data_IF_709899247401
#
_entry.id   IF_709899247401
#
_cell.length_a   1.000
_cell.length_b   1.000
_cell.length_c   1.000
_cell.angle_alpha   90.00
_cell.angle_beta   90.00
_cell.angle_gamma   90.00
#
_symmetry.space_group_name_H-M   'P 1'
#
loop_
_entity.id
_entity.type
_entity.pdbx_description
1 polymer ?
#
# COMPACT_ATOMS: atom_id res chain seq x y z
N UNK A 1 5.32 -10.93 13.68
CA UNK A 1 4.13 -10.11 12.95
C UNK A 1 3.98 -8.70 12.65
N UNK A 2 5.18 -8.34 12.37
CA UNK A 2 5.05 -6.89 11.61
C UNK A 2 5.81 -6.80 10.62
N UNK A 3 5.89 -8.13 10.08
CA UNK A 3 6.73 -7.97 8.41
C UNK A 3 5.91 -8.75 7.75
N UNK A 4 4.95 -8.01 7.24
CA UNK A 4 3.92 -8.66 5.70
C UNK A 4 4.57 -8.51 4.58
N UNK A 5 5.24 -9.10 3.52
CA UNK A 5 5.54 -8.96 2.56
C UNK A 5 4.30 -8.50 1.58
N UNK A 6 3.95 -7.68 0.60
CA UNK A 6 2.43 -7.37 0.35
C UNK A 6 1.96 -8.36 -0.90
N UNK A 7 3.00 -9.09 -1.02
CA UNK A 7 2.63 -10.55 -1.89
C UNK A 7 2.07 -11.72 -0.76
N UNK A 8 2.05 -11.56 0.36
CA UNK A 8 1.88 -12.30 1.30
C UNK A 8 0.48 -12.55 1.84
N UNK A 9 0.21 -11.57 2.05
CA UNK A 9 -1.40 -11.15 2.53
C UNK A 9 -2.11 -11.08 1.44
N UNK A 10 -3.40 -12.52 1.73
CA UNK A 10 -4.18 -12.35 0.90
C UNK A 10 -5.02 -10.98 0.99
N UNK A 11 -6.14 -10.41 -0.35
CA UNK A 11 -6.94 -9.55 -0.27
C UNK A 11 -8.13 -10.41 0.40
N UNK A 12 -8.17 -9.26 0.99
CA UNK A 12 -9.72 -9.74 2.34
C UNK A 12 -11.07 -9.09 1.27
N UNK A 13 -12.08 -9.52 1.49
CA UNK A 13 -12.92 -8.89 0.63
C UNK A 13 -14.49 -9.15 2.36
N UNK A 14 -15.90 -9.07 1.79
CA UNK A 14 -16.91 -9.14 2.92
C UNK A 14 -16.80 -10.08 3.76
N UNK A 15 -16.30 -11.62 3.81
CA UNK A 15 -16.08 -11.76 4.83
C UNK A 15 -15.03 -12.28 6.27
N UNK A 16 -13.83 -11.64 5.69
CA UNK A 16 -13.18 -11.36 6.75
C UNK A 16 -13.18 -10.16 7.24
N UNK A 17 -13.58 -8.80 6.81
CA UNK A 17 -14.38 -7.95 7.22
C UNK A 17 -15.25 -7.78 8.12
N UNK A 18 -16.35 -8.60 8.03
CA UNK A 18 -17.80 -8.81 8.83
C UNK A 18 -16.77 -8.44 9.94
N UNK A 19 -18.20 -7.27 11.06
CA UNK A 19 -18.02 -7.92 12.34
C UNK A 19 -18.98 -8.19 13.61
N UNK A 20 -18.83 -8.30 14.70
CA UNK A 20 -20.37 -8.49 15.37
C UNK A 20 -21.42 -7.82 15.27
N UNK A 21 -21.25 -6.19 14.79
CA UNK A 21 -22.07 -5.10 14.19
C UNK A 21 -23.42 -5.77 12.92
N UNK A 22 -23.73 -5.49 12.84
CA UNK A 22 -24.65 -5.55 11.42
C UNK A 22 -24.52 -4.02 10.65
N UNK A 23 -23.94 -4.69 9.34
CA UNK A 23 -23.45 -3.76 8.73
C UNK A 23 -22.47 -3.05 8.92
N UNK A 24 -21.75 -3.10 9.54
CA UNK A 24 -20.17 -2.80 10.12
C UNK A 24 -18.89 -3.47 9.42
N UNK A 25 -18.48 -2.81 8.77
CA UNK A 25 -17.02 -3.15 7.70
C UNK A 25 -15.87 -2.35 8.05
N UNK A 26 -15.33 -2.23 8.97
CA UNK A 26 -13.65 -1.50 8.45
C UNK A 26 -13.01 -1.83 7.42
N UNK A 27 -12.49 -0.61 6.26
CA UNK A 27 -12.08 -0.84 5.21
C UNK A 27 -10.60 0.03 5.17
N UNK A 28 -10.05 -0.74 4.34
CA UNK A 28 -8.82 0.25 3.79
C UNK A 28 -7.81 0.24 4.99
N UNK A 29 -6.75 1.13 5.50
CA UNK A 29 -5.47 0.73 6.30
C UNK A 29 -6.56 0.18 8.13
N UNK A 30 -7.73 0.72 8.67
CA UNK A 30 -8.05 0.15 9.60
C UNK A 30 -8.32 -1.25 9.61
N UNK A 31 -8.15 -2.28 8.27
CA UNK A 31 -8.90 -3.24 8.57
C UNK A 31 -7.40 -3.89 8.87
N UNK A 32 -6.26 -3.85 8.74
CA UNK A 32 -4.89 -4.21 8.51
C UNK A 32 -3.99 -4.34 9.74
N UNK A 33 -4.58 -3.42 10.55
CA UNK A 33 -4.29 -3.14 12.39
C UNK A 33 -3.18 -2.82 11.97
N UNK A 34 -2.01 -3.36 12.49
CA UNK A 34 -0.44 -3.02 12.18
C UNK A 34 0.33 -2.69 11.32
N UNK A 35 -0.38 -3.42 10.30
CA UNK A 35 0.52 -3.03 8.90
C UNK A 35 0.99 -1.42 8.76
N UNK A 36 2.39 -1.55 8.62
CA UNK A 36 2.93 -0.06 8.71
C UNK A 36 2.78 0.77 7.18
N UNK A 37 2.31 -0.03 5.46
CA UNK A 37 2.37 0.18 4.68
C UNK A 37 1.12 -0.19 4.31
N UNK A 38 0.10 0.08 3.40
CA UNK A 38 -1.37 0.16 2.94
C UNK A 38 -1.17 0.11 1.54
N UNK A 39 -1.27 -0.37 0.61
CA UNK A 39 -1.82 -0.27 -1.06
C UNK A 39 -3.18 -0.09 -0.68
N UNK A 40 -3.27 1.00 -1.81
CA UNK A 40 -4.87 1.54 -2.07
C UNK A 40 -5.53 0.58 -2.97
N UNK A 41 -4.89 -0.19 -3.66
CA UNK A 41 -5.77 -1.44 -4.55
C UNK A 41 -6.05 -2.39 -3.60
N UNK A 42 -5.22 -2.73 -2.13
CA UNK A 42 -6.14 -3.72 -1.20
C UNK A 42 -7.39 -2.96 -0.57
N UNK A 43 -7.57 -1.54 -0.58
CA UNK A 43 -8.39 -0.80 -0.19
C UNK A 43 -9.62 -0.55 -1.08
N UNK A 44 -8.75 -0.41 -2.26
CA UNK A 44 -10.31 -0.65 -3.66
C UNK A 44 -10.96 -1.92 -3.52
N UNK A 45 -10.42 -3.09 -3.32
CA UNK A 45 -10.77 -4.81 -3.69
C UNK A 45 -11.52 -4.59 -2.19
N UNK A 46 -11.44 -3.90 -0.83
CA UNK A 46 -11.87 -4.54 0.45
C UNK A 46 -13.89 -3.60 0.26
N UNK A 47 -13.32 -2.72 -0.10
CA UNK A 47 -14.70 -1.95 -0.59
C UNK A 47 -15.28 -1.93 -2.05
N UNK A 48 -14.99 -2.72 -2.97
CA UNK A 48 -15.66 -3.32 -3.66
C UNK A 48 -16.90 -4.41 -3.86
N UNK A 49 -16.59 -5.59 -2.71
CA UNK A 49 -16.55 -6.72 -1.85
C UNK A 49 -17.46 -6.49 -0.90
N UNK A 50 -17.42 -5.45 0.12
CA UNK A 50 -18.43 -5.03 1.15
C UNK A 50 -19.30 -4.51 0.00
N UNK A 51 -19.48 -3.33 -1.38
CA UNK A 51 -20.16 -2.95 -1.65
C UNK A 51 -21.14 -4.05 -2.44
N UNK A 52 -20.80 -4.79 -3.06
CA UNK A 52 -21.45 -6.44 -3.57
C UNK A 52 -22.64 -6.98 -2.63
N UNK A 53 -21.88 -7.10 -1.34
CA UNK A 53 -22.63 -7.91 -0.44
C UNK A 53 -23.72 -6.68 0.35
N UNK A 54 -23.38 -5.54 0.50
CA UNK A 54 -24.57 -4.40 0.85
C UNK A 54 -25.42 -4.13 -0.46
N UNK A 55 -25.16 -4.67 -1.50
CA UNK A 55 -26.12 -4.37 -2.48
C UNK A 55 -27.06 -5.56 -2.43
N UNK A 56 -26.85 -6.81 -2.07
CA UNK A 56 -27.19 -8.15 -2.23
C UNK A 56 -26.71 -8.66 -2.72
N UNK A 57 -25.49 -8.52 -3.95
CA UNK A 57 -24.76 -9.80 -4.71
C UNK A 57 -23.40 -10.14 -4.13
N UNK A 58 -23.83 -11.19 -3.50
CA UNK A 58 -23.13 -12.35 -2.45
C UNK A 58 -22.19 -12.74 -3.32
N UNK A 59 -22.80 -12.95 -4.57
CA UNK A 59 -21.62 -13.89 -5.33
C UNK A 59 -20.89 -13.00 -5.81
N UNK A 60 -20.96 -11.84 -6.28
CA UNK A 60 -19.50 -10.98 -6.46
C UNK A 60 -19.31 -10.39 -4.71
N UNK A 61 -19.83 -10.32 -4.40
CA UNK A 61 -19.04 -10.22 -2.76
C UNK A 61 -18.01 -11.12 -2.44
N UNK A 62 -17.86 -11.95 -2.93
CA UNK A 62 -17.64 -13.58 -2.58
C UNK A 62 -16.08 -13.85 -3.47
N UNK A 63 -15.89 -12.82 -4.94
CA UNK A 63 -14.77 -13.26 -5.51
C UNK A 63 -14.23 -12.26 -4.62
N UNK A 64 -12.31 -12.69 -5.48
CA UNK A 64 -11.42 -11.99 -5.16
C UNK A 64 -11.10 -11.02 -6.51
N UNK A 65 -11.06 -10.04 -6.81
CA UNK A 65 -10.64 -9.62 -8.34
C UNK A 65 -9.16 -8.74 -8.30
N UNK A 66 -8.49 -8.60 -6.95
CA UNK A 66 -7.50 -8.04 -6.76
C UNK A 66 -6.13 -9.29 -7.34
N UNK A 67 -5.59 -9.16 -7.78
CA UNK A 67 -4.22 -9.97 -8.55
C UNK A 67 -2.95 -9.01 -7.72
N UNK A 68 -2.10 -9.31 -6.51
CA UNK A 68 -0.81 -8.92 -6.09
C UNK A 68 0.61 -9.76 -6.85
N UNK A 69 1.58 -8.99 -7.40
CA UNK A 69 2.35 -9.36 -7.78
C UNK A 69 3.15 -10.12 -6.61
N UNK A 70 3.84 -11.67 -6.75
CA UNK A 70 4.48 -12.59 -5.73
C UNK A 70 5.80 -11.33 -5.10
N UNK A 71 6.03 -10.53 -5.76
CA UNK A 71 7.44 -9.89 -5.86
C UNK A 71 7.16 -9.41 -4.14
N UNK A 72 6.11 -8.78 -3.70
CA UNK A 72 6.19 -8.99 -2.61
C UNK A 72 6.28 -7.24 -1.85
N UNK A 73 6.54 -6.26 -2.98
CA UNK A 73 6.79 -5.26 -2.82
C UNK A 73 5.31 -4.27 -3.76
N UNK A 74 4.96 -3.25 -2.42
CA UNK A 74 4.08 -3.05 -2.83
C UNK A 74 4.62 -1.52 -3.78
N UNK A 75 3.93 -1.50 -4.73
CA UNK A 75 4.33 -0.11 -5.55
C UNK A 75 3.55 1.07 -5.58
N UNK A 76 3.71 1.94 -5.00
CA UNK A 76 3.13 2.79 -4.24
C UNK A 76 3.48 4.05 -5.63
N UNK A 77 2.82 3.65 -6.78
CA UNK A 77 2.39 4.46 -7.61
C UNK A 77 3.67 5.01 -8.34
N UNK A 78 4.04 4.44 -9.45
CA UNK A 78 5.11 5.36 -9.99
C UNK A 78 6.34 4.21 -10.44
N UNK A 79 6.38 3.58 -11.48
CA UNK A 79 7.32 2.98 -12.66
C UNK A 79 8.57 2.02 -11.91
N UNK A 80 8.05 0.67 -11.41
CA UNK A 80 8.85 -0.33 -11.68
C UNK A 80 9.02 -1.40 -12.34
N UNK A 81 8.81 -1.03 -14.04
CA UNK A 81 9.32 -1.51 -15.03
C UNK A 81 9.57 -0.52 -16.21
N UNK A 82 10.20 0.60 -15.94
CA UNK A 82 11.07 1.64 -16.41
C UNK A 82 12.59 1.29 -16.46
N UNK A 83 13.06 0.22 -17.29
CA UNK A 83 14.25 0.32 -17.33
C UNK A 83 15.60 1.29 -17.33
N UNK A 84 14.55 2.35 -17.48
CA UNK A 84 15.49 4.08 -17.59
C UNK A 84 15.68 4.41 -16.13
N UNK A 85 15.14 4.03 -15.15
CA UNK A 85 15.05 4.64 -13.47
C UNK A 85 16.36 4.39 -13.17
N UNK A 86 17.69 4.87 -13.48
CA UNK A 86 18.78 5.15 -12.72
C UNK A 86 18.80 4.80 -11.55
N UNK A 87 18.93 3.84 -10.22
CA UNK A 87 19.91 4.13 -9.40
C UNK A 87 19.22 4.72 -8.08
N UNK A 88 17.77 5.01 -8.35
CA UNK A 88 17.01 6.28 -7.43
C UNK A 88 15.59 5.21 -6.34
N UNK A 89 16.26 4.80 -5.62
CA UNK A 89 16.07 4.45 -4.55
C UNK A 89 15.67 5.78 -3.49
N UNK A 90 14.44 6.16 -3.06
CA UNK A 90 13.98 7.25 -2.19
C UNK A 90 15.21 7.49 -0.82
N UNK A 91 16.50 5.87 -0.89
CA UNK A 91 17.42 6.12 0.26
C UNK A 91 18.36 6.64 0.01
N UNK A 92 18.60 6.84 -1.31
CA UNK A 92 19.88 7.45 -2.30
C UNK A 92 20.48 8.88 -1.16
N UNK A 93 21.43 8.70 -0.30
CA UNK A 93 21.95 9.64 0.39
C UNK A 93 22.56 10.76 -0.52
N UNK A 94 21.85 12.07 -0.28
CA UNK A 94 22.42 13.07 -0.95
C UNK A 94 23.41 13.60 -1.33
N UNK A 95 24.43 13.77 -2.31
CA UNK A 95 26.33 14.26 -2.17
C UNK A 95 25.57 15.66 -1.25
N UNK A 96 26.79 15.43 -0.72
CA UNK A 96 26.84 16.47 0.32
C UNK A 96 27.89 17.61 -0.59
N UNK A 97 27.29 18.40 -0.91
CA UNK A 97 28.11 19.54 -1.54
C UNK A 97 28.52 20.69 0.08
N UNK A 98 29.42 20.87 0.49
CA UNK A 98 30.75 21.52 0.90
C UNK A 98 30.66 22.98 0.57
N UNK A 99 29.69 23.51 1.12
CA UNK A 99 30.01 25.17 1.24
C UNK A 99 30.55 25.74 2.43
N UNK A 100 31.71 26.27 1.94
CA UNK A 100 32.70 27.24 2.55
C UNK A 100 32.10 28.46 2.67
N UNK A 101 31.97 29.11 3.82
CA UNK A 101 31.69 30.06 4.51
C UNK A 101 32.75 30.96 5.08
N UNK A 102 33.59 32.33 4.56
CA UNK A 102 33.91 32.97 5.16
C UNK A 102 35.61 33.25 4.70
N UNK A 103 35.53 34.27 3.59
CA UNK A 103 36.79 34.45 3.11
C UNK A 103 36.97 35.64 4.00
N UNK A 104 38.11 35.81 4.85
CA UNK A 104 38.71 36.42 5.82
C UNK A 104 39.40 38.30 4.47
N UNK A 105 38.32 38.65 4.12
CA UNK A 105 38.48 40.19 3.47
C UNK A 105 39.55 40.99 4.27
N UNK A 106 40.55 40.87 3.72
CA UNK A 106 42.16 42.10 4.16
C UNK A 106 41.41 43.35 3.77
N UNK A 107 41.39 44.11 4.97
CA UNK A 107 41.71 45.49 4.67
C UNK A 107 43.21 45.94 4.77
#
# INVERSE_FOLDING_TARGET
PNEHSCGTVYPHGVAELAQPEVGYYPVGMKSYGRATSFLALTGFEQTRSVAAALAGDHEAAARVELTLPDTGVCGGAGTFDDESADGGGCCGAPAVEVLSIGGVGTR
#
